data_IF_854999244738
#
_entry.id   IF_854999244738
#
_cell.length_a   1.000
_cell.length_b   1.000
_cell.length_c   1.000
_cell.angle_alpha   90.00
_cell.angle_beta   90.00
_cell.angle_gamma   90.00
#
_symmetry.space_group_name_H-M   'P 1'
#
loop_
_entity.id
_entity.type
_entity.pdbx_description
1 polymer ?
#
# COMPACT_ATOMS: atom_id res chain seq x y z
N UNK A 1 60.21 -42.68 14.57
CA UNK A 1 59.55 -42.70 13.00
C UNK A 1 57.67 -42.65 12.90
N UNK A 2 57.41 -42.20 11.86
CA UNK A 2 56.09 -42.27 11.34
C UNK A 2 54.98 -41.90 12.37
N UNK A 3 54.88 -41.13 11.80
CA UNK A 3 53.81 -40.16 11.19
C UNK A 3 51.90 -40.17 11.50
N UNK A 4 52.32 -38.73 11.67
CA UNK A 4 50.55 -38.37 11.61
C UNK A 4 50.06 -38.08 10.40
N UNK A 5 48.29 -39.25 10.30
CA UNK A 5 47.52 -38.86 8.74
C UNK A 5 45.81 -38.92 9.92
N UNK A 6 45.45 -37.63 10.18
CA UNK A 6 44.15 -37.85 9.67
C UNK A 6 43.50 -36.61 9.22
N UNK A 7 43.98 -35.80 8.27
CA UNK A 7 42.81 -35.19 7.38
C UNK A 7 43.43 -35.50 5.81
N UNK A 8 42.19 -36.33 5.01
CA UNK A 8 41.04 -35.26 4.31
C UNK A 8 39.94 -35.23 4.49
N UNK A 9 39.01 -35.99 4.72
CA UNK A 9 37.66 -36.24 5.16
C UNK A 9 36.53 -35.45 6.04
N UNK A 10 37.49 -34.86 7.41
CA UNK A 10 36.70 -33.87 7.69
C UNK A 10 36.82 -32.29 7.12
N UNK A 11 37.58 -32.12 6.81
CA UNK A 11 37.55 -30.87 6.01
C UNK A 11 36.73 -30.70 4.80
N UNK A 12 36.12 -31.75 4.11
CA UNK A 12 35.39 -31.71 2.28
C UNK A 12 33.97 -31.62 3.40
N UNK A 13 33.61 -32.12 4.39
CA UNK A 13 32.47 -32.21 4.90
C UNK A 13 32.07 -31.14 5.73
N UNK A 14 32.90 -30.30 6.32
CA UNK A 14 32.75 -29.00 7.10
C UNK A 14 32.62 -28.00 5.91
N UNK A 15 33.17 -27.75 4.75
CA UNK A 15 33.37 -26.86 3.87
C UNK A 15 32.34 -26.98 3.37
N UNK A 16 31.93 -27.93 2.52
CA UNK A 16 31.14 -28.42 1.54
C UNK A 16 29.02 -27.89 2.40
N UNK A 17 29.04 -27.75 3.86
CA UNK A 17 28.21 -27.57 4.36
C UNK A 17 28.19 -25.81 4.67
N UNK A 18 29.45 -25.36 4.67
CA UNK A 18 29.22 -23.58 4.79
C UNK A 18 28.95 -23.21 3.29
N UNK A 19 29.03 -23.80 1.93
CA UNK A 19 29.22 -22.76 0.91
C UNK A 19 27.47 -22.61 0.60
N UNK A 20 26.49 -23.28 1.56
CA UNK A 20 24.99 -23.68 0.82
C UNK A 20 24.72 -22.35 2.05
N UNK A 21 25.16 -22.17 3.24
CA UNK A 21 24.54 -21.04 4.02
C UNK A 21 24.95 -19.50 3.75
N UNK A 22 26.16 -19.53 3.25
CA UNK A 22 26.58 -18.14 2.65
C UNK A 22 25.77 -17.66 1.12
N UNK A 23 24.95 -18.20 0.31
CA UNK A 23 24.52 -17.92 -0.86
C UNK A 23 23.07 -17.11 -0.60
N UNK A 24 22.77 -17.50 0.70
CA UNK A 24 21.36 -17.01 0.53
C UNK A 24 21.28 -15.44 1.22
N UNK A 25 22.50 -14.94 1.33
CA UNK A 25 22.56 -13.85 2.40
C UNK A 25 22.53 -12.60 1.59
N UNK A 26 22.77 -12.79 0.10
CA UNK A 26 23.08 -11.50 -1.00
C UNK A 26 21.85 -11.19 -1.80
N UNK A 27 20.60 -12.03 -1.81
CA UNK A 27 19.56 -11.76 -2.32
C UNK A 27 18.77 -10.65 -1.78
N UNK A 28 18.79 -10.77 -0.35
CA UNK A 28 17.68 -10.08 0.79
C UNK A 28 18.04 -8.63 0.11
N UNK A 29 18.96 -7.89 -0.32
CA UNK A 29 19.10 -6.50 -0.39
C UNK A 29 18.31 -6.28 -1.87
N UNK A 30 17.82 -7.02 -2.21
CA UNK A 30 17.22 -6.08 -4.11
C UNK A 30 15.20 -6.29 -3.52
N UNK A 31 15.12 -6.77 -2.33
CA UNK A 31 13.76 -7.11 -2.22
C UNK A 31 13.10 -5.62 -0.93
N UNK A 32 13.85 -4.63 -0.62
CA UNK A 32 13.29 -3.66 0.05
C UNK A 32 12.09 -4.31 1.78
N UNK A 33 12.44 -5.03 1.71
CA UNK A 33 11.93 -6.19 2.93
C UNK A 33 12.54 -5.41 4.28
N UNK A 34 12.34 -4.21 4.72
CA UNK A 34 12.13 -3.77 6.10
C UNK A 34 11.61 -4.40 7.16
N UNK A 35 11.40 -5.37 7.72
CA UNK A 35 10.69 -5.86 8.89
C UNK A 35 10.75 -4.68 10.01
N UNK A 36 10.05 -3.55 9.81
CA UNK A 36 9.97 -2.82 11.12
C UNK A 36 9.02 -3.50 12.43
N UNK A 37 10.09 -3.78 13.45
CA UNK A 37 9.69 -4.38 14.05
C UNK A 37 9.26 -3.00 14.96
N UNK A 38 8.01 -2.64 14.46
CA UNK A 38 7.04 -1.97 15.38
C UNK A 38 6.07 -3.21 16.10
N UNK A 39 6.13 -3.05 17.58
CA UNK A 39 4.86 -3.36 18.24
C UNK A 39 4.09 -2.69 17.71
N UNK A 40 2.70 -3.14 17.23
CA UNK A 40 1.28 -3.01 17.29
C UNK A 40 0.72 -3.12 15.83
N UNK A 41 -0.23 -3.71 15.81
CA UNK A 41 -1.05 -4.67 14.41
C UNK A 41 -0.73 -5.54 13.81
N UNK A 42 -1.02 -6.27 15.05
CA UNK A 42 -1.66 -7.70 14.52
C UNK A 42 -3.16 -7.28 14.05
N UNK A 43 -3.02 -7.89 12.42
CA UNK A 43 -3.61 -8.44 11.31
C UNK A 43 -3.07 -9.02 10.28
N UNK A 44 -2.01 -9.67 10.50
CA UNK A 44 -1.69 -10.20 9.06
C UNK A 44 -2.65 -11.46 8.40
N UNK A 45 -3.37 -10.79 7.75
CA UNK A 45 -4.40 -11.00 6.53
C UNK A 45 -3.43 -11.71 5.33
N UNK A 46 -3.85 -12.84 5.19
CA UNK A 46 -3.25 -13.01 3.96
C UNK A 46 -3.37 -12.65 2.57
N UNK A 47 -2.41 -11.65 1.90
CA UNK A 47 -2.80 -11.32 1.13
C UNK A 47 -3.15 -12.58 -0.42
N UNK A 48 -4.10 -13.20 -0.40
CA UNK A 48 -4.74 -13.93 -1.79
C UNK A 48 -4.67 -12.64 -2.87
N UNK A 49 -3.91 -12.97 -3.86
CA UNK A 49 -3.64 -12.84 -5.31
C UNK A 49 -5.03 -13.41 -5.83
N UNK A 50 -5.84 -14.16 -5.34
CA UNK A 50 -7.14 -14.25 -5.74
C UNK A 50 -7.89 -13.35 -5.83
N UNK A 51 -7.92 -12.56 -5.15
CA UNK A 51 -8.93 -11.22 -4.39
C UNK A 51 -9.00 -10.61 -5.39
N UNK A 52 -7.94 -9.75 -6.19
CA UNK A 52 -8.35 -8.99 -7.16
C UNK A 52 -8.47 -9.45 -8.73
N UNK A 53 -9.06 -10.71 -9.25
CA UNK A 53 -9.67 -11.13 -9.65
C UNK A 53 -11.30 -10.60 -9.73
N UNK A 54 -11.34 -11.14 -8.69
CA UNK A 54 -13.07 -10.80 -7.70
C UNK A 54 -13.85 -8.60 -8.50
N UNK A 55 -12.22 -8.05 -9.08
CA UNK A 55 -13.13 -7.13 -9.22
C UNK A 55 -13.87 -6.80 -10.50
N UNK A 56 -14.81 -6.77 -10.80
CA UNK A 56 -15.66 -6.88 -12.16
C UNK A 56 -15.38 -5.56 -12.79
N UNK A 57 -15.82 -5.44 -14.55
CA UNK A 57 -15.31 -4.49 -15.59
C UNK A 57 -16.51 -3.54 -15.03
N UNK A 58 -17.59 -3.62 -14.49
CA UNK A 58 -17.97 -2.50 -14.52
C UNK A 58 -17.85 -1.89 -12.99
N UNK A 59 -17.79 -3.24 -12.01
CA UNK A 59 -17.07 -2.11 -10.69
C UNK A 59 -15.88 -1.56 -10.73
N UNK A 60 -15.10 -2.53 -11.64
CA UNK A 60 -13.85 -0.92 -12.00
C UNK A 60 -14.00 0.17 -12.24
N UNK A 61 -14.69 -0.16 -13.81
CA UNK A 61 -14.98 1.12 -14.05
C UNK A 61 -16.13 2.45 -13.16
N UNK A 62 -16.46 1.97 -12.21
CA UNK A 62 -17.44 2.62 -11.16
C UNK A 62 -16.63 3.03 -10.39
N UNK A 63 -15.44 2.17 -10.15
CA UNK A 63 -14.25 2.91 -8.79
C UNK A 63 -13.67 3.77 -9.80
N UNK A 64 -13.10 3.69 -10.98
CA UNK A 64 -12.15 4.81 -11.64
C UNK A 64 -13.11 6.52 -11.36
N UNK A 65 -14.34 5.92 -11.92
CA UNK A 65 -14.98 6.98 -11.82
C UNK A 65 -15.46 7.92 -10.60
N UNK A 66 -15.43 7.30 -9.40
CA UNK A 66 -15.72 7.79 -8.25
C UNK A 66 -14.49 8.28 -7.63
N UNK A 67 -12.96 7.46 -8.35
CA UNK A 67 -11.76 7.86 -7.37
C UNK A 67 -11.58 9.22 -8.24
N UNK A 68 -12.05 9.42 -9.36
CA UNK A 68 -11.39 10.45 -10.35
C UNK A 68 -12.33 11.83 -9.21
N UNK A 69 -13.53 11.41 -9.41
CA UNK A 69 -14.82 12.75 -8.66
C UNK A 69 -14.07 12.88 -7.63
N UNK A 70 -13.76 12.10 -6.44
CA UNK A 70 -12.73 12.19 -5.30
C UNK A 70 -11.58 12.95 -5.60
N UNK A 71 -10.56 12.57 -6.44
CA UNK A 71 -9.38 13.66 -6.52
C UNK A 71 -9.59 15.11 -7.21
N UNK A 72 -10.84 15.24 -8.13
CA UNK A 72 -10.79 16.51 -8.45
C UNK A 72 -11.89 17.39 -7.05
N UNK A 73 -11.79 16.68 -6.67
CA UNK A 73 -12.88 17.77 -4.54
C UNK A 73 -11.52 17.30 -4.05
N UNK A 74 -10.87 17.02 -3.86
CA UNK A 74 -9.59 16.57 -2.99
C UNK A 74 -8.48 18.30 -3.35
N UNK A 75 -8.19 18.14 -5.15
CA UNK A 75 -7.63 19.47 -5.54
C UNK A 75 -8.65 21.19 -5.39
N UNK A 76 -9.76 21.09 -4.92
CA UNK A 76 -10.37 22.21 -4.89
C UNK A 76 -10.76 22.01 -3.35
N UNK A 77 -10.47 21.21 -2.27
CA UNK A 77 -10.40 21.90 -1.34
C UNK A 77 -8.86 21.98 -0.43
N UNK A 78 -7.86 21.81 -1.33
CA UNK A 78 -6.60 21.80 -1.12
C UNK A 78 -6.17 23.11 -1.29
N UNK A 79 -6.97 23.81 -2.77
CA UNK A 79 -7.11 24.77 -2.94
C UNK A 79 -7.52 25.80 -1.89
N UNK A 80 -8.65 25.54 -1.09
CA UNK A 80 -9.09 26.16 -0.13
C UNK A 80 -8.84 26.21 1.19
N UNK A 81 -8.03 25.22 1.58
CA UNK A 81 -6.75 25.14 2.71
C UNK A 81 -5.85 25.85 2.17
N UNK A 82 -5.26 25.88 1.45
CA UNK A 82 -4.29 26.58 1.39
C UNK A 82 -4.60 28.38 1.09
N UNK A 83 -6.05 28.70 1.06
CA UNK A 83 -6.21 30.02 1.17
C UNK A 83 -6.31 30.61 2.62
N UNK A 84 -6.52 29.71 3.16
CA UNK A 84 -7.14 29.90 5.07
C UNK A 84 -6.04 29.83 5.84
N UNK A 85 -4.80 28.91 5.20
CA UNK A 85 -3.70 28.65 6.10
C UNK A 85 -2.41 29.33 5.49
N UNK A 86 -2.89 30.46 5.08
CA UNK A 86 -1.35 31.10 4.72
C UNK A 86 -0.49 30.50 3.50
N UNK A 87 -1.31 30.03 2.83
CA UNK A 87 -0.48 29.40 1.65
C UNK A 87 0.13 27.57 2.09
N UNK A 88 0.05 26.83 3.02
CA UNK A 88 0.61 25.77 3.55
C UNK A 88 -0.65 25.05 2.96
N UNK A 89 -0.21 23.75 2.87
CA UNK A 89 -1.60 22.53 2.95
C UNK A 89 -0.43 21.42 3.44
N UNK A 90 -1.32 20.74 5.36
CA UNK A 90 -0.68 19.84 5.58
C UNK A 90 -0.79 18.89 5.05
N UNK A 91 -0.21 17.72 5.12
CA UNK A 91 -0.02 16.36 5.04
C UNK A 91 -1.24 15.76 5.55
N UNK A 92 -2.40 15.76 4.95
CA UNK A 92 -3.36 15.11 5.45
C UNK A 92 -3.89 13.72 4.39
N UNK A 93 -3.75 12.51 5.08
CA UNK A 93 -4.07 11.15 4.88
C UNK A 93 -5.38 10.56 4.88
N UNK A 94 -6.14 10.61 5.78
CA UNK A 94 -7.24 10.19 6.41
C UNK A 94 -8.28 10.89 6.49
N UNK A 95 -9.74 10.36 6.46
CA UNK A 95 -10.39 10.99 7.16
C UNK A 95 -10.58 11.80 8.75
N UNK A 96 -9.16 11.49 9.50
CA UNK A 96 -9.14 11.84 10.92
C UNK A 96 -8.98 13.04 11.05
N UNK A 97 -9.50 13.79 11.67
CA UNK A 97 -9.66 15.51 12.05
C UNK A 97 -8.60 15.67 13.20
N UNK A 98 -7.88 14.60 13.56
CA UNK A 98 -6.87 14.65 15.33
C UNK A 98 -5.91 15.62 14.25
N UNK A 99 -5.41 16.67 14.87
CA UNK A 99 -3.75 17.56 14.62
C UNK A 99 -4.04 18.38 13.64
N UNK A 100 -5.61 18.37 13.26
CA UNK A 100 -6.13 19.60 12.53
C UNK A 100 -6.52 20.60 13.18
N UNK A 101 -5.97 21.81 12.57
CA UNK A 101 -6.19 23.45 12.92
C UNK A 101 -7.58 23.40 12.31
N UNK A 102 -8.07 24.35 13.65
CA UNK A 102 -9.68 24.81 13.55
C UNK A 102 -10.48 25.35 12.58
N UNK A 103 -9.30 26.08 11.71
CA UNK A 103 -9.52 26.51 10.16
C UNK A 103 -9.85 25.29 9.33
N UNK A 104 -8.92 24.51 9.25
CA UNK A 104 -8.50 23.36 8.19
C UNK A 104 -9.90 22.61 8.21
N UNK A 105 -10.32 21.60 10.02
CA UNK A 105 -11.20 21.13 10.12
C UNK A 105 -12.57 20.98 9.77
N UNK A 106 -12.99 21.98 9.82
CA UNK A 106 -14.36 22.02 8.85
C UNK A 106 -14.47 21.79 7.45
N UNK A 107 -13.27 22.38 6.54
CA UNK A 107 -13.17 21.91 5.47
C UNK A 107 -12.87 20.83 4.90
N UNK A 108 -11.98 20.09 6.01
CA UNK A 108 -11.89 18.75 5.70
C UNK A 108 -12.64 17.69 6.16
N UNK A 109 -13.91 18.02 7.06
CA UNK A 109 -14.82 17.23 7.75
C UNK A 109 -15.62 17.09 6.55
N UNK A 110 -16.22 18.44 5.47
CA UNK A 110 -16.46 18.35 4.64
C UNK A 110 -16.35 17.59 3.49
N UNK A 111 -15.23 17.31 3.00
CA UNK A 111 -14.53 16.52 2.36
C UNK A 111 -15.45 15.05 2.54
N UNK A 112 -14.55 14.64 3.73
CA UNK A 112 -14.63 13.42 3.75
C UNK A 112 -16.19 12.97 3.98
N UNK A 113 -17.35 14.01 4.52
CA UNK A 113 -18.76 13.80 4.27
C UNK A 113 -19.21 13.21 2.41
N UNK A 114 -18.60 14.12 1.61
CA UNK A 114 -19.06 14.17 0.40
C UNK A 114 -18.25 13.30 -0.18
N UNK A 115 -17.30 12.92 0.63
CA UNK A 115 -16.60 11.71 -0.49
C UNK A 115 -17.43 10.51 -0.57
N UNK A 116 -17.89 10.32 1.09
CA UNK A 116 -18.38 8.98 1.41
C UNK A 116 -19.95 8.85 0.88
N UNK A 117 -20.59 10.31 0.44
CA UNK A 117 -21.31 10.56 -0.24
C UNK A 117 -21.52 9.65 -1.82
N UNK A 118 -20.24 10.28 -2.71
CA UNK A 118 -20.48 9.90 -3.78
C UNK A 118 -19.64 8.15 -3.76
N UNK A 119 -19.30 7.77 -3.28
CA UNK A 119 -18.87 6.69 -3.02
C UNK A 119 -20.21 5.65 -2.99
N UNK A 120 -21.33 5.94 -1.95
CA UNK A 120 -22.39 5.65 -1.64
C UNK A 120 -23.43 5.63 -2.68
N UNK A 121 -23.40 6.77 -3.32
CA UNK A 121 -24.17 6.81 -4.52
C UNK A 121 -23.38 6.10 -6.17
N UNK A 122 -22.48 5.29 -5.62
CA UNK A 122 -22.01 4.80 -6.78
C UNK A 122 -22.34 3.64 -6.91
N UNK A 123 -22.69 3.08 -5.38
CA UNK A 123 -23.03 1.82 -5.22
C UNK A 123 -22.21 0.94 -4.40
N UNK A 124 -20.65 1.82 -4.18
CA UNK A 124 -20.22 1.21 -3.03
C UNK A 124 -20.23 1.02 -1.49
N UNK A 125 -20.19 0.46 -0.90
CA UNK A 125 -19.81 0.87 0.70
C UNK A 125 -18.25 1.31 0.80
N UNK A 126 -17.92 1.97 2.01
CA UNK A 126 -16.72 2.38 2.21
C UNK A 126 -15.81 1.41 2.29
N UNK A 127 -16.02 0.25 2.80
CA UNK A 127 -15.12 -1.16 2.77
C UNK A 127 -14.83 -1.59 1.44
N UNK A 128 -15.91 -1.48 0.58
CA UNK A 128 -15.54 -2.05 -0.48
C UNK A 128 -14.51 -1.33 -1.82
N UNK A 129 -14.70 -0.05 -1.26
CA UNK A 129 -14.16 0.79 -2.42
C UNK A 129 -12.40 0.84 -1.75
N UNK A 130 -12.76 0.78 -0.59
CA UNK A 130 -11.21 0.55 0.51
C UNK A 130 -10.98 -0.40 0.27
N UNK A 131 -11.19 -1.69 0.15
CA UNK A 131 -10.79 -2.40 -0.25
C UNK A 131 -10.45 -2.92 -1.40
N UNK A 132 -11.00 -2.49 -2.48
CA UNK A 132 -10.64 -2.24 -4.50
C UNK A 132 -8.59 -1.29 -4.16
N UNK A 133 -8.95 -0.31 -3.17
CA UNK A 133 -8.09 0.75 -3.16
C UNK A 133 -6.69 -0.65 -2.67
N UNK A 134 -6.84 -1.05 -1.79
CA UNK A 134 -5.58 -1.82 -1.12
C UNK A 134 -5.44 -2.92 -2.62
N UNK A 135 -6.06 -3.61 -2.94
CA UNK A 135 -6.07 -4.57 -3.66
C UNK A 135 -5.09 -4.07 -5.20
N UNK A 136 -5.60 -2.77 -5.79
CA UNK A 136 -4.90 -2.27 -6.30
C UNK A 136 -3.02 -1.73 -6.11
N UNK A 137 -3.12 -1.37 -4.73
CA UNK A 137 -2.18 -1.29 -4.57
C UNK A 137 -0.60 -2.51 -4.45
N UNK A 138 -1.73 -3.41 -3.61
CA UNK A 138 -1.01 -4.75 -4.14
C UNK A 138 -0.81 -5.84 -5.38
N UNK A 139 -1.59 -6.16 -5.79
CA UNK A 139 -1.88 -6.56 -7.28
C UNK A 139 -1.60 -5.36 -8.42
N UNK A 140 -0.48 -5.29 -9.34
CA UNK A 140 -0.01 -5.15 -10.79
C UNK A 140 -1.00 -5.06 -11.83
N UNK A 141 -1.48 -6.21 -11.81
CA UNK A 141 -2.53 -6.44 -13.00
C UNK A 141 -3.69 -5.56 -12.66
N UNK A 142 -4.39 -5.81 -11.27
CA UNK A 142 -5.10 -4.61 -11.06
C UNK A 142 -4.60 -3.22 -11.59
N UNK A 143 -3.83 -2.85 -10.98
CA UNK A 143 -3.42 -0.91 -11.33
C UNK A 143 -3.20 -0.96 -12.55
N UNK A 144 -2.68 -2.20 -13.17
CA UNK A 144 -2.50 -2.09 -14.32
C UNK A 144 -4.16 -1.66 -15.64
N UNK A 145 -4.97 -2.07 -15.67
CA UNK A 145 -6.53 -2.05 -15.06
C UNK A 145 -7.10 -1.19 -14.88
N UNK A 146 -6.75 -0.43 -14.03
CA UNK A 146 -6.94 0.74 -13.39
C UNK A 146 -6.47 1.74 -14.56
N UNK A 147 -5.48 1.96 -14.56
CA UNK A 147 -4.60 3.22 -15.38
C UNK A 147 -5.65 3.08 -17.15
N UNK A 148 -5.52 1.48 -17.30
CA UNK A 148 -6.25 1.36 -19.04
C UNK A 148 -7.96 2.37 -18.89
N UNK A 149 -8.73 1.96 -17.52
CA UNK A 149 -10.13 2.04 -17.42
C UNK A 149 -10.07 4.30 -17.58
N UNK A 150 -8.54 4.56 -16.47
CA UNK A 150 -8.77 5.63 -16.47
C UNK A 150 -8.03 6.32 -17.45
N UNK A 151 -8.02 5.86 -18.65
CA UNK A 151 -7.04 6.42 -19.92
C UNK A 151 -5.48 6.76 -19.72
N UNK A 152 -5.20 6.29 -19.14
CA UNK A 152 -3.66 6.27 -18.50
C UNK A 152 -2.60 5.42 -19.17
#
# INVERSE_FOLDING_TARGET
MMTSYCLPSCLHRILSQSLVVGTLAAISLLCGLTPGLSKDFHSLVFSSSAHAQDVSAQELQSYVTVSKQIELMRRSVYNEIKKVNGGNVPNISSCSLQGLSDNIRPIWQRFCQQSEDIIQRAGFSNSRYNAITRMRQEDPNLERRVQEAAGR
#
